data_IF_519500863953
#
_entry.id   IF_519500863953
#
_cell.length_a   1.000
_cell.length_b   1.000
_cell.length_c   1.000
_cell.angle_alpha   90.00
_cell.angle_beta   90.00
_cell.angle_gamma   90.00
#
_symmetry.space_group_name_H-M   'P 1'
#
loop_
_entity.id
_entity.type
_entity.pdbx_description
1 polymer ?
2 non-polymer ?
3 non-polymer ?
4 water ?
#
# COMPACT_ATOMS: atom_id res chain seq x y z
N UNK A 21 15.54 -22.71 5.39
CA UNK A 21 14.67 -21.50 5.44
C UNK A 21 15.35 -20.34 4.71
N UNK A 22 14.74 -19.16 4.79
CA UNK A 22 15.33 -17.94 4.24
C UNK A 22 16.52 -17.45 5.06
N UNK A 23 17.70 -17.42 4.43
CA UNK A 23 18.90 -16.96 5.12
C UNK A 23 19.41 -15.62 4.60
N UNK A 24 19.14 -15.33 3.34
CA UNK A 24 19.61 -14.10 2.72
C UNK A 24 18.58 -13.60 1.71
N UNK A 25 18.19 -12.34 1.88
CA UNK A 25 17.12 -11.75 1.07
C UNK A 25 17.67 -10.56 0.30
N UNK A 26 17.37 -10.51 -1.00
CA UNK A 26 17.62 -9.33 -1.80
C UNK A 26 16.42 -8.39 -1.66
N UNK A 27 16.70 -7.16 -1.24
CA UNK A 27 15.67 -6.14 -1.11
C UNK A 27 15.57 -5.39 -2.42
N UNK A 28 14.64 -5.82 -3.26
CA UNK A 28 14.50 -5.26 -4.60
C UNK A 28 13.61 -4.01 -4.57
N UNK A 29 14.06 -3.00 -3.85
CA UNK A 29 13.34 -1.74 -3.73
C UNK A 29 14.28 -0.70 -3.12
N UNK A 30 13.73 0.42 -2.69
CA UNK A 30 14.53 1.53 -2.20
C UNK A 30 13.75 2.32 -1.14
N UNK A 31 14.36 3.39 -0.66
CA UNK A 31 13.65 4.35 0.18
C UNK A 31 13.12 3.75 1.47
N UNK A 32 11.95 4.21 1.92
CA UNK A 32 11.48 3.82 3.25
C UNK A 32 11.11 2.34 3.31
N UNK A 33 10.51 1.79 2.25
CA UNK A 33 10.09 0.39 2.32
C UNK A 33 11.31 -0.56 2.34
N UNK A 34 12.40 -0.17 1.69
CA UNK A 34 13.60 -0.98 1.69
C UNK A 34 14.14 -1.04 3.12
N UNK A 35 14.08 0.10 3.81
CA UNK A 35 14.50 0.15 5.21
C UNK A 35 13.58 -0.67 6.11
N UNK A 36 12.28 -0.58 5.87
CA UNK A 36 11.28 -1.37 6.58
C UNK A 36 11.58 -2.86 6.45
N UNK A 37 11.87 -3.29 5.23
CA UNK A 37 12.18 -4.69 4.96
C UNK A 37 13.49 -5.08 5.63
N UNK A 38 14.48 -4.22 5.57
CA UNK A 38 15.76 -4.51 6.19
C UNK A 38 15.60 -4.70 7.71
N UNK A 39 14.81 -3.85 8.34
CA UNK A 39 14.57 -3.96 9.76
C UNK A 39 13.92 -5.33 10.11
N UNK A 40 12.92 -5.73 9.34
CA UNK A 40 12.30 -7.05 9.54
C UNK A 40 13.30 -8.18 9.33
N UNK A 41 14.14 -8.09 8.29
CA UNK A 41 15.15 -9.13 8.08
C UNK A 41 16.09 -9.20 9.27
N UNK A 42 16.59 -8.05 9.70
CA UNK A 42 17.57 -8.03 10.78
C UNK A 42 16.99 -8.62 12.06
N UNK A 43 15.71 -8.37 12.33
CA UNK A 43 15.05 -8.94 13.50
C UNK A 43 15.02 -10.47 13.46
N UNK A 44 14.92 -11.01 12.26
CA UNK A 44 14.80 -12.45 12.07
C UNK A 44 16.15 -13.12 11.80
N UNK A 45 17.22 -12.33 11.80
CA UNK A 45 18.56 -12.84 11.62
C UNK A 45 18.85 -13.20 10.17
N UNK A 46 18.10 -12.58 9.26
CA UNK A 46 18.22 -12.83 7.84
C UNK A 46 19.20 -11.84 7.22
N UNK A 47 20.17 -12.34 6.48
CA UNK A 47 21.16 -11.47 5.84
C UNK A 47 20.50 -10.67 4.71
N UNK A 48 20.95 -9.44 4.52
CA UNK A 48 20.35 -8.56 3.53
C UNK A 48 21.30 -8.22 2.40
N UNK A 49 20.73 -8.13 1.21
CA UNK A 49 21.43 -7.64 0.02
C UNK A 49 20.64 -6.45 -0.48
N UNK A 50 21.25 -5.27 -0.45
CA UNK A 50 20.62 -4.07 -0.95
C UNK A 50 21.06 -3.84 -2.39
N UNK A 51 20.14 -4.02 -3.33
CA UNK A 51 20.40 -3.63 -4.71
C UNK A 51 19.95 -2.18 -4.86
N UNK A 52 20.77 -1.38 -5.54
CA UNK A 52 20.54 0.05 -5.63
C UNK A 52 21.06 0.65 -6.92
N UNK A 53 20.51 1.79 -7.29
CA UNK A 53 21.00 2.54 -8.44
C UNK A 53 22.20 3.37 -8.00
N UNK A 54 22.89 3.98 -8.96
CA UNK A 54 24.04 4.82 -8.65
C UNK A 54 23.63 6.05 -7.86
N UNK A 55 22.35 6.42 -7.93
CA UNK A 55 21.86 7.61 -7.24
C UNK A 55 21.51 7.33 -5.79
N UNK A 56 21.55 6.07 -5.41
CA UNK A 56 21.00 5.63 -4.14
C UNK A 56 22.07 5.00 -3.23
N UNK A 57 23.34 5.31 -3.49
CA UNK A 57 24.43 4.78 -2.68
C UNK A 57 24.37 5.27 -1.23
N UNK A 58 23.68 6.39 -1.03
CA UNK A 58 23.62 7.07 0.26
C UNK A 58 22.31 6.78 1.02
N UNK A 59 21.52 5.85 0.50
CA UNK A 59 20.28 5.47 1.16
C UNK A 59 20.59 4.80 2.49
N UNK A 60 19.83 5.13 3.52
CA UNK A 60 20.05 4.56 4.84
C UNK A 60 20.13 3.04 4.82
N UNK A 61 19.17 2.37 4.18
CA UNK A 61 19.17 0.91 4.24
C UNK A 61 20.40 0.35 3.52
N UNK A 62 20.85 1.04 2.47
CA UNK A 62 22.05 0.60 1.76
C UNK A 62 23.25 0.63 2.70
N UNK A 63 23.34 1.69 3.49
CA UNK A 63 24.44 1.84 4.43
C UNK A 63 24.37 0.83 5.57
N UNK A 64 23.18 0.31 5.83
CA UNK A 64 22.96 -0.67 6.90
C UNK A 64 23.04 -2.13 6.46
N UNK A 65 22.94 -2.36 5.16
CA UNK A 65 22.82 -3.73 4.65
C UNK A 65 24.12 -4.53 4.77
N UNK A 66 23.98 -5.85 4.80
CA UNK A 66 25.14 -6.72 4.91
C UNK A 66 25.98 -6.75 3.62
N UNK A 67 25.32 -6.75 2.48
CA UNK A 67 25.96 -6.68 1.17
C UNK A 67 25.24 -5.66 0.31
N UNK A 68 25.99 -4.96 -0.53
CA UNK A 68 25.39 -4.01 -1.48
C UNK A 68 25.82 -4.33 -2.90
N UNK A 69 24.89 -4.15 -3.84
CA UNK A 69 25.18 -4.35 -5.26
C UNK A 69 24.50 -3.26 -6.09
N UNK A 70 25.30 -2.53 -6.87
CA UNK A 70 24.76 -1.50 -7.74
C UNK A 70 24.18 -2.16 -8.99
N UNK A 71 22.89 -1.97 -9.24
CA UNK A 71 22.22 -2.64 -10.35
C UNK A 71 21.97 -1.77 -11.58
N UNK A 72 22.43 -0.52 -11.56
CA UNK A 72 22.31 0.32 -12.73
C UNK A 72 22.30 1.80 -12.43
N UNK A 73 22.22 2.63 -13.47
CA UNK A 73 22.20 4.08 -13.33
C UNK A 73 20.90 4.55 -12.72
N UNK A 74 20.72 5.87 -12.60
CA UNK A 74 19.63 6.43 -11.82
C UNK A 74 18.21 6.08 -12.28
N UNK A 75 17.94 6.15 -13.59
CA UNK A 75 16.55 5.95 -13.98
C UNK A 75 16.01 4.58 -13.58
N UNK A 76 14.78 4.55 -13.08
CA UNK A 76 14.16 3.32 -12.63
C UNK A 76 14.21 2.23 -13.69
N UNK A 77 13.93 2.61 -14.94
CA UNK A 77 13.89 1.65 -16.03
C UNK A 77 15.19 0.85 -16.14
N UNK A 78 16.30 1.48 -15.74
CA UNK A 78 17.62 0.88 -15.92
C UNK A 78 18.17 0.27 -14.63
N UNK A 79 17.42 0.39 -13.55
CA UNK A 79 17.87 -0.10 -12.26
C UNK A 79 16.81 -0.93 -11.54
N UNK A 80 15.85 -0.27 -10.89
CA UNK A 80 14.90 -0.97 -10.03
C UNK A 80 13.88 -1.79 -10.83
N UNK A 81 13.78 -1.51 -12.12
CA UNK A 81 12.94 -2.29 -13.02
C UNK A 81 13.78 -3.22 -13.89
N UNK A 82 15.08 -3.30 -13.62
CA UNK A 82 16.01 -4.11 -14.41
C UNK A 82 16.02 -5.55 -13.92
N UNK A 83 15.17 -6.38 -14.51
CA UNK A 83 14.95 -7.73 -14.02
C UNK A 83 16.20 -8.59 -14.05
N UNK A 84 16.97 -8.54 -15.15
CA UNK A 84 18.18 -9.38 -15.20
C UNK A 84 19.21 -8.99 -14.15
N UNK A 85 19.37 -7.70 -13.91
CA UNK A 85 20.35 -7.22 -12.94
C UNK A 85 19.97 -7.62 -11.52
N UNK A 86 18.68 -7.56 -11.20
CA UNK A 86 18.22 -7.91 -9.87
C UNK A 86 18.36 -9.41 -9.65
N UNK A 87 17.98 -10.20 -10.64
CA UNK A 87 18.12 -11.64 -10.52
C UNK A 87 19.59 -12.02 -10.44
N UNK A 88 20.44 -11.34 -11.20
CA UNK A 88 21.88 -11.60 -11.14
C UNK A 88 22.43 -11.28 -9.76
N UNK A 89 21.86 -10.26 -9.11
CA UNK A 89 22.28 -9.89 -7.77
C UNK A 89 22.01 -11.03 -6.79
N UNK A 90 20.84 -11.66 -6.93
CA UNK A 90 20.49 -12.83 -6.11
C UNK A 90 21.45 -13.98 -6.34
N UNK A 91 21.82 -14.20 -7.60
CA UNK A 91 22.68 -15.32 -7.97
C UNK A 91 24.09 -15.16 -7.42
N UNK A 92 24.70 -14.01 -7.65
CA UNK A 92 26.10 -13.80 -7.25
C UNK A 92 26.29 -13.72 -5.74
N UNK A 93 25.24 -13.37 -5.00
CA UNK A 93 25.32 -13.32 -3.54
C UNK A 93 24.84 -14.62 -2.90
N UNK A 94 24.28 -15.52 -3.69
CA UNK A 94 23.75 -16.77 -3.17
C UNK A 94 22.54 -16.55 -2.29
N UNK A 95 21.72 -15.55 -2.63
CA UNK A 95 20.52 -15.25 -1.87
C UNK A 95 19.49 -16.36 -2.04
N UNK A 96 18.51 -16.38 -1.14
CA UNK A 96 17.45 -17.38 -1.15
C UNK A 96 16.14 -16.81 -1.66
N UNK A 97 15.96 -15.49 -1.52
CA UNK A 97 14.65 -14.89 -1.74
C UNK A 97 14.81 -13.43 -2.13
N UNK A 98 13.77 -12.89 -2.75
CA UNK A 98 13.75 -11.50 -3.16
C UNK A 98 12.47 -10.87 -2.70
N UNK A 99 12.58 -9.74 -1.98
CA UNK A 99 11.42 -9.00 -1.53
C UNK A 99 11.28 -7.78 -2.42
N UNK A 100 10.16 -7.69 -3.16
CA UNK A 100 9.92 -6.61 -4.12
C UNK A 100 9.32 -5.31 -3.54
N UNK A 101 9.05 -5.25 -2.23
CA UNK A 101 8.36 -4.12 -1.65
C UNK A 101 7.04 -3.81 -2.31
N UNK A 102 6.79 -2.51 -2.52
CA UNK A 102 5.64 -2.04 -3.29
C UNK A 102 6.12 -1.22 -4.47
N UNK A 103 5.26 -1.03 -5.46
CA UNK A 103 5.66 -0.37 -6.68
C UNK A 103 6.65 -1.22 -7.47
N UNK A 104 7.37 -0.55 -8.36
CA UNK A 104 8.37 -1.19 -9.21
C UNK A 104 7.92 -2.55 -9.75
N UNK A 105 8.57 -3.64 -9.33
CA UNK A 105 8.28 -4.95 -9.92
C UNK A 105 7.35 -5.81 -9.05
N UNK A 106 6.82 -5.25 -7.98
CA UNK A 106 6.14 -6.05 -6.96
C UNK A 106 4.89 -6.74 -7.49
N UNK A 107 4.26 -6.17 -8.52
CA UNK A 107 3.09 -6.79 -9.12
C UNK A 107 3.34 -7.12 -10.59
N UNK A 108 4.62 -7.33 -10.90
CA UNK A 108 5.01 -7.77 -12.23
C UNK A 108 5.14 -9.30 -12.24
N UNK A 109 4.17 -9.96 -12.89
CA UNK A 109 4.11 -11.42 -12.86
C UNK A 109 5.26 -12.06 -13.64
N UNK A 110 5.70 -11.40 -14.70
CA UNK A 110 6.85 -11.86 -15.45
C UNK A 110 8.08 -11.87 -14.55
N UNK A 111 8.19 -10.90 -13.65
CA UNK A 111 9.29 -10.85 -12.69
C UNK A 111 9.18 -12.01 -11.71
N UNK A 112 8.01 -12.20 -11.14
CA UNK A 112 7.78 -13.27 -10.18
C UNK A 112 8.11 -14.62 -10.79
N UNK A 113 7.67 -14.82 -12.03
CA UNK A 113 7.87 -16.10 -12.69
C UNK A 113 9.36 -16.34 -12.93
N UNK A 114 10.07 -15.29 -13.31
CA UNK A 114 11.51 -15.41 -13.57
C UNK A 114 12.27 -15.67 -12.28
N UNK A 115 11.83 -15.04 -11.19
CA UNK A 115 12.46 -15.25 -9.91
C UNK A 115 12.35 -16.72 -9.50
N UNK A 116 11.15 -17.29 -9.62
CA UNK A 116 10.92 -18.68 -9.21
C UNK A 116 11.63 -19.63 -10.17
N UNK A 117 11.56 -19.35 -11.45
CA UNK A 117 12.22 -20.20 -12.45
C UNK A 117 13.72 -20.22 -12.23
N UNK A 118 14.25 -19.14 -11.63
CA UNK A 118 15.68 -19.05 -11.35
C UNK A 118 16.04 -19.65 -10.00
N UNK A 119 15.06 -20.21 -9.30
CA UNK A 119 15.31 -20.97 -8.08
C UNK A 119 15.26 -20.18 -6.79
N UNK A 120 14.78 -18.93 -6.86
CA UNK A 120 14.69 -18.10 -5.67
C UNK A 120 13.24 -18.01 -5.23
N UNK A 121 13.04 -17.76 -3.94
CA UNK A 121 11.71 -17.54 -3.42
C UNK A 121 11.31 -16.09 -3.66
N UNK A 122 10.17 -15.90 -4.32
CA UNK A 122 9.60 -14.57 -4.48
C UNK A 122 8.75 -14.30 -3.25
N UNK A 123 9.07 -13.23 -2.52
CA UNK A 123 8.32 -12.89 -1.33
C UNK A 123 7.06 -12.16 -1.75
N UNK A 124 6.03 -12.95 -2.05
CA UNK A 124 4.77 -12.46 -2.56
C UNK A 124 3.96 -13.66 -3.05
N UNK A 125 2.90 -13.38 -3.82
CA UNK A 125 2.13 -14.50 -4.36
C UNK A 125 2.84 -15.16 -5.51
N UNK A 126 2.30 -16.30 -5.95
CA UNK A 126 2.79 -16.96 -7.14
C UNK A 126 2.44 -16.12 -8.37
N UNK A 127 3.26 -16.24 -9.41
CA UNK A 127 3.07 -15.48 -10.64
C UNK A 127 1.64 -15.62 -11.17
N UNK A 128 1.11 -16.84 -11.18
CA UNK A 128 -0.23 -17.06 -11.75
C UNK A 128 -1.29 -16.23 -11.05
N UNK A 129 -1.14 -16.05 -9.73
CA UNK A 129 -2.15 -15.34 -8.94
C UNK A 129 -1.99 -13.83 -9.12
N UNK A 130 -0.74 -13.41 -9.29
CA UNK A 130 -0.44 -12.03 -9.62
C UNK A 130 -1.12 -11.65 -10.95
N UNK A 131 -0.92 -12.47 -11.97
CA UNK A 131 -1.52 -12.21 -13.28
C UNK A 131 -3.02 -12.17 -13.20
N UNK A 132 -3.59 -13.10 -12.42
CA UNK A 132 -5.04 -13.20 -12.28
C UNK A 132 -5.63 -11.90 -11.75
N UNK A 133 -5.06 -11.40 -10.66
CA UNK A 133 -5.54 -10.20 -10.03
C UNK A 133 -4.92 -8.95 -10.67
N UNK A 134 -4.13 -9.17 -11.71
CA UNK A 134 -3.49 -8.06 -12.43
C UNK A 134 -4.24 -7.72 -13.70
N UNK A 135 -5.39 -8.36 -13.87
CA UNK A 135 -6.26 -8.08 -15.00
C UNK A 135 -7.61 -7.67 -14.46
N UNK A 136 -7.91 -6.39 -14.56
CA UNK A 136 -9.15 -5.82 -14.02
C UNK A 136 -10.30 -6.81 -14.19
N UNK A 137 -10.31 -7.52 -15.32
CA UNK A 137 -11.40 -8.43 -15.66
C UNK A 137 -11.39 -9.73 -14.86
N UNK A 138 -10.32 -10.51 -14.97
CA UNK A 138 -10.25 -11.79 -14.28
C UNK A 138 -10.37 -11.61 -12.77
N UNK A 139 -9.81 -10.51 -12.26
CA UNK A 139 -9.93 -10.19 -10.85
C UNK A 139 -11.40 -10.19 -10.41
N UNK A 140 -12.22 -9.38 -11.08
CA UNK A 140 -13.64 -9.26 -10.72
C UNK A 140 -14.33 -10.60 -10.78
N UNK A 141 -14.05 -11.35 -11.84
CA UNK A 141 -14.68 -12.64 -12.05
C UNK A 141 -14.33 -13.58 -10.90
N UNK A 142 -13.06 -13.56 -10.49
CA UNK A 142 -12.61 -14.39 -9.38
C UNK A 142 -13.28 -13.97 -8.07
N UNK A 143 -13.39 -12.66 -7.85
CA UNK A 143 -14.04 -12.15 -6.65
C UNK A 143 -15.53 -12.49 -6.63
N UNK A 144 -16.21 -12.27 -7.75
CA UNK A 144 -17.63 -12.60 -7.83
C UNK A 144 -17.84 -14.09 -7.58
N UNK A 145 -16.96 -14.92 -8.13
CA UNK A 145 -17.03 -16.36 -7.89
C UNK A 145 -16.84 -16.67 -6.40
N UNK A 146 -15.98 -15.89 -5.75
CA UNK A 146 -15.59 -16.14 -4.37
C UNK A 146 -16.54 -15.53 -3.34
N UNK A 147 -17.50 -14.73 -3.80
CA UNK A 147 -18.49 -14.14 -2.91
C UNK A 147 -18.07 -12.78 -2.36
N UNK A 148 -17.02 -12.21 -2.93
CA UNK A 148 -16.61 -10.85 -2.60
C UNK A 148 -17.49 -9.90 -3.40
N UNK A 149 -18.08 -8.90 -2.73
CA UNK A 149 -19.05 -8.04 -3.42
C UNK A 149 -18.37 -7.09 -4.40
N UNK A 150 -18.94 -6.98 -5.60
CA UNK A 150 -18.33 -6.15 -6.64
C UNK A 150 -19.27 -5.06 -7.09
N UNK A 151 -18.71 -4.08 -7.81
CA UNK A 151 -19.51 -3.04 -8.43
C UNK A 151 -20.42 -3.65 -9.49
N UNK A 152 -21.71 -3.33 -9.46
CA UNK A 152 -22.60 -3.71 -10.55
C UNK A 152 -22.06 -3.25 -11.90
N UNK A 153 -22.18 -4.07 -12.93
CA UNK A 153 -21.65 -3.72 -14.24
C UNK A 153 -21.69 -4.87 -15.22
N UNK A 154 -20.54 -5.17 -15.82
CA UNK A 154 -20.44 -6.28 -16.77
C UNK A 154 -18.97 -6.62 -17.06
N UNK A 166 -26.99 -3.02 -24.74
CA UNK A 166 -27.72 -1.77 -24.92
C UNK A 166 -28.36 -1.33 -23.60
N UNK A 167 -29.22 -2.17 -23.05
CA UNK A 167 -29.96 -1.83 -21.86
C UNK A 167 -29.20 -2.13 -20.59
N UNK A 168 -27.92 -2.46 -20.72
CA UNK A 168 -27.06 -2.71 -19.58
C UNK A 168 -27.02 -1.47 -18.69
N UNK A 169 -26.69 -0.34 -19.30
CA UNK A 169 -26.64 0.93 -18.60
C UNK A 169 -27.91 1.12 -17.78
N UNK A 170 -29.04 0.80 -18.39
CA UNK A 170 -30.33 0.92 -17.72
C UNK A 170 -30.35 0.05 -16.48
N UNK A 171 -30.00 -1.22 -16.65
CA UNK A 171 -29.99 -2.17 -15.54
C UNK A 171 -29.16 -1.62 -14.40
N UNK A 172 -27.94 -1.20 -14.71
CA UNK A 172 -27.01 -0.71 -13.70
C UNK A 172 -27.52 0.53 -12.99
N UNK A 173 -27.97 1.52 -13.77
CA UNK A 173 -28.45 2.77 -13.21
C UNK A 173 -27.41 3.87 -13.34
N UNK A 174 -27.77 4.96 -14.00
CA UNK A 174 -26.84 6.06 -14.23
C UNK A 174 -26.59 6.82 -12.94
N UNK A 175 -25.38 7.40 -12.81
CA UNK A 175 -24.32 7.39 -13.83
C UNK A 175 -23.55 6.07 -13.95
N UNK A 176 -23.07 5.79 -15.16
CA UNK A 176 -22.19 4.65 -15.41
C UNK A 176 -20.88 5.15 -16.02
N UNK A 177 -20.00 4.21 -16.38
CA UNK A 177 -18.69 4.56 -16.92
C UNK A 177 -18.19 3.52 -17.91
N UNK A 178 -17.75 3.98 -19.08
CA UNK A 178 -17.22 3.10 -20.11
C UNK A 178 -15.71 2.96 -19.97
N UNK A 190 -14.89 7.37 -19.94
CA UNK A 190 -15.86 8.46 -20.05
C UNK A 190 -17.10 8.17 -19.20
N UNK A 191 -17.33 9.01 -18.19
CA UNK A 191 -18.53 8.88 -17.37
C UNK A 191 -19.76 9.28 -18.17
N UNK A 192 -20.81 8.50 -18.05
CA UNK A 192 -22.06 8.78 -18.73
C UNK A 192 -23.16 9.02 -17.71
N UNK A 193 -23.76 10.20 -17.75
CA UNK A 193 -24.80 10.56 -16.80
C UNK A 193 -26.21 10.42 -17.39
N UNK A 194 -26.29 10.40 -18.72
CA UNK A 194 -27.58 10.22 -19.40
C UNK A 194 -27.51 9.19 -20.52
N UNK A 195 -28.69 8.72 -20.94
CA UNK A 195 -28.81 7.63 -21.90
C UNK A 195 -28.70 8.11 -23.34
N UNK A 196 -29.17 9.32 -23.61
CA UNK A 196 -29.08 9.88 -24.97
C UNK A 196 -27.63 10.09 -25.37
N UNK A 197 -26.72 10.03 -24.40
CA UNK A 197 -25.30 10.21 -24.67
C UNK A 197 -24.53 8.88 -24.58
N UNK A 198 -25.23 7.80 -24.25
CA UNK A 198 -24.54 6.51 -24.09
C UNK A 198 -23.82 6.07 -25.36
N UNK A 199 -24.56 6.02 -26.47
CA UNK A 199 -24.01 5.56 -27.73
C UNK A 199 -22.75 6.34 -28.10
N UNK A 200 -22.90 7.66 -28.23
CA UNK A 200 -21.78 8.53 -28.58
C UNK A 200 -20.61 8.33 -27.62
N UNK A 201 -20.93 8.29 -26.32
CA UNK A 201 -19.90 8.08 -25.30
C UNK A 201 -19.12 6.80 -25.56
N UNK A 202 -19.84 5.73 -25.85
CA UNK A 202 -19.20 4.43 -26.10
C UNK A 202 -18.28 4.51 -27.30
N UNK A 203 -18.66 5.30 -28.29
CA UNK A 203 -17.84 5.48 -29.48
C UNK A 203 -16.54 6.20 -29.13
N UNK A 204 -16.66 7.27 -28.36
CA UNK A 204 -15.51 8.03 -27.89
C UNK A 204 -14.50 7.12 -27.20
N UNK A 205 -14.96 6.37 -26.22
CA UNK A 205 -14.08 5.55 -25.39
C UNK A 205 -13.45 4.41 -26.17
N UNK A 206 -14.24 3.76 -27.04
CA UNK A 206 -13.72 2.67 -27.86
C UNK A 206 -12.57 3.13 -28.75
N UNK A 207 -12.62 4.39 -29.17
CA UNK A 207 -11.57 4.96 -30.02
C UNK A 207 -10.39 5.43 -29.19
N UNK A 218 -13.91 -0.90 -22.49
CA UNK A 218 -14.99 -1.32 -23.37
C UNK A 218 -16.11 -1.98 -22.58
N UNK A 219 -16.22 -1.63 -21.30
CA UNK A 219 -17.26 -2.18 -20.43
C UNK A 219 -17.83 -1.11 -19.51
N UNK A 220 -18.94 -1.43 -18.84
CA UNK A 220 -19.61 -0.48 -17.97
C UNK A 220 -19.60 -0.92 -16.52
N UNK A 221 -20.11 -0.06 -15.64
CA UNK A 221 -20.32 -0.38 -14.24
C UNK A 221 -20.79 0.86 -13.48
N UNK A 222 -21.37 0.65 -12.31
CA UNK A 222 -21.96 1.74 -11.53
C UNK A 222 -20.89 2.74 -11.08
N UNK A 223 -21.12 4.02 -11.38
CA UNK A 223 -20.26 5.07 -10.85
C UNK A 223 -20.80 5.50 -9.50
N UNK A 224 -20.00 5.30 -8.45
CA UNK A 224 -20.38 5.74 -7.12
C UNK A 224 -19.86 7.16 -6.95
N UNK A 225 -20.78 8.07 -6.68
CA UNK A 225 -20.47 9.49 -6.74
C UNK A 225 -19.57 9.91 -5.60
N UNK A 226 -19.87 9.41 -4.41
CA UNK A 226 -19.16 9.86 -3.21
C UNK A 226 -18.83 8.73 -2.24
N UNK A 227 -18.04 7.74 -2.68
CA UNK A 227 -17.70 6.60 -1.83
C UNK A 227 -16.45 6.88 -1.00
N UNK A 228 -16.21 6.05 0.00
CA UNK A 228 -14.95 6.08 0.76
C UNK A 228 -14.06 4.97 0.24
N UNK A 229 -12.75 5.11 0.41
CA UNK A 229 -11.83 4.05 0.06
C UNK A 229 -11.57 3.23 1.32
N UNK A 230 -12.09 2.01 1.35
CA UNK A 230 -11.88 1.16 2.51
C UNK A 230 -11.28 -0.17 2.04
N UNK A 231 -10.19 -0.57 2.69
CA UNK A 231 -9.45 -1.74 2.25
C UNK A 231 -9.17 -2.71 3.40
N UNK A 232 -9.27 -4.00 3.08
CA UNK A 232 -9.09 -5.07 4.04
C UNK A 232 -7.70 -5.71 3.84
N UNK A 233 -6.92 -5.71 4.92
CA UNK A 233 -5.62 -6.39 4.93
C UNK A 233 -5.81 -7.88 5.14
N UNK A 234 -5.12 -8.68 4.33
CA UNK A 234 -5.09 -10.11 4.56
C UNK A 234 -3.68 -10.67 4.59
N UNK A 235 -3.59 -11.87 5.14
CA UNK A 235 -2.42 -12.74 5.05
C UNK A 235 -2.91 -14.14 4.70
N UNK A 236 -2.19 -14.85 3.85
CA UNK A 236 -2.47 -16.24 3.58
C UNK A 236 -1.16 -17.02 3.55
N UNK A 237 -1.17 -18.26 4.03
CA UNK A 237 0.07 -19.02 4.09
C UNK A 237 -0.02 -20.32 3.28
N UNK A 238 1.06 -21.07 3.28
CA UNK A 238 1.13 -22.30 2.50
C UNK A 238 0.54 -23.48 3.28
N UNK A 239 -0.05 -23.19 4.44
CA UNK A 239 -0.69 -24.23 5.25
C UNK A 239 -2.21 -24.15 5.17
N UNK A 240 -2.73 -23.41 4.20
CA UNK A 240 -4.18 -23.35 3.98
C UNK A 240 -4.89 -22.32 4.84
N UNK A 241 -4.14 -21.50 5.57
CA UNK A 241 -4.75 -20.50 6.44
C UNK A 241 -4.83 -19.15 5.74
N UNK A 242 -5.86 -18.38 6.08
CA UNK A 242 -5.96 -17.00 5.64
C UNK A 242 -6.70 -16.19 6.70
N UNK A 243 -6.14 -15.03 7.03
CA UNK A 243 -6.74 -14.17 8.05
C UNK A 243 -6.98 -12.76 7.51
N UNK A 244 -7.95 -12.06 8.10
CA UNK A 244 -8.12 -10.64 7.82
C UNK A 244 -7.67 -9.82 9.03
N UNK A 245 -7.06 -8.68 8.74
CA UNK A 245 -6.54 -7.79 9.78
C UNK A 245 -7.27 -6.45 9.75
N UNK A 246 -8.57 -6.50 10.03
CA UNK A 246 -9.40 -5.31 10.05
C UNK A 246 -9.25 -4.57 8.72
N UNK A 247 -9.51 -3.27 8.74
CA UNK A 247 -9.51 -2.49 7.51
C UNK A 247 -8.82 -1.15 7.71
N UNK A 248 -8.62 -0.46 6.59
CA UNK A 248 -8.04 0.87 6.60
C UNK A 248 -8.91 1.78 5.74
N UNK A 249 -9.03 3.04 6.14
CA UNK A 249 -9.73 4.03 5.34
C UNK A 249 -8.68 4.94 4.76
N UNK A 250 -8.65 5.03 3.44
CA UNK A 250 -7.64 5.83 2.75
C UNK A 250 -8.31 6.82 1.81
N UNK A 251 -9.40 7.44 2.28
CA UNK A 251 -10.24 8.26 1.42
C UNK A 251 -9.63 9.62 1.12
N UNK A 252 -8.72 10.07 1.98
CA UNK A 252 -8.10 11.35 1.79
C UNK A 252 -7.06 11.23 0.68
N UNK A 253 -7.45 11.67 -0.52
CA UNK A 253 -6.66 11.44 -1.72
C UNK A 253 -6.62 12.70 -2.59
N UNK A 254 -5.55 12.79 -3.38
CA UNK A 254 -5.44 13.81 -4.40
C UNK A 254 -5.00 13.10 -5.67
N UNK A 255 -5.82 13.18 -6.71
CA UNK A 255 -5.52 12.51 -7.96
C UNK A 255 -5.30 11.02 -7.73
N UNK A 256 -6.19 10.42 -6.94
CA UNK A 256 -6.17 8.98 -6.71
C UNK A 256 -4.90 8.55 -5.97
N UNK A 257 -4.17 9.52 -5.42
CA UNK A 257 -2.95 9.24 -4.67
C UNK A 257 -3.21 9.49 -3.19
N UNK A 258 -3.03 8.46 -2.37
CA UNK A 258 -3.34 8.54 -0.95
C UNK A 258 -2.41 9.51 -0.23
N UNK A 259 -2.96 10.21 0.76
CA UNK A 259 -2.24 11.24 1.50
C UNK A 259 -2.23 10.93 3.00
N UNK A 260 -3.40 10.57 3.52
CA UNK A 260 -3.55 10.19 4.92
C UNK A 260 -4.34 8.89 4.98
N UNK A 261 -3.90 7.95 5.81
CA UNK A 261 -4.67 6.72 6.02
C UNK A 261 -4.92 6.50 7.51
N UNK A 262 -5.94 5.72 7.82
CA UNK A 262 -6.24 5.42 9.21
C UNK A 262 -6.82 4.02 9.35
N UNK A 263 -6.79 3.51 10.57
CA UNK A 263 -7.36 2.20 10.91
C UNK A 263 -7.78 2.23 12.39
N UNK A 264 -8.92 1.61 12.72
CA UNK A 264 -9.89 1.03 11.77
C UNK A 264 -10.63 2.13 11.00
N UNK A 265 -11.57 1.76 10.14
CA UNK A 265 -12.35 2.75 9.41
C UNK A 265 -13.52 3.20 10.27
N UNK A 266 -13.66 4.52 10.46
CA UNK A 266 -14.78 5.04 11.25
C UNK A 266 -16.12 4.49 10.75
N UNK A 267 -17.03 4.19 11.67
CA UNK A 267 -18.38 3.77 11.30
C UNK A 267 -18.52 2.27 11.11
N UNK A 268 -17.42 1.60 10.81
CA UNK A 268 -17.43 0.17 10.56
C UNK A 268 -17.51 -0.61 11.85
N UNK A 269 -18.60 -1.35 12.03
CA UNK A 269 -18.78 -2.19 13.21
C UNK A 269 -18.01 -3.48 13.08
N UNK A 270 -17.83 -4.18 14.20
CA UNK A 270 -17.13 -5.46 14.18
C UNK A 270 -17.91 -6.50 13.35
N UNK A 271 -19.23 -6.46 13.42
CA UNK A 271 -20.06 -7.39 12.66
C UNK A 271 -19.80 -7.22 11.16
N UNK A 272 -19.71 -5.97 10.72
CA UNK A 272 -19.48 -5.68 9.31
C UNK A 272 -18.06 -6.08 8.94
N UNK A 273 -17.10 -5.73 9.81
CA UNK A 273 -15.71 -6.14 9.65
C UNK A 273 -15.58 -7.65 9.44
N UNK A 274 -16.27 -8.43 10.26
CA UNK A 274 -16.18 -9.89 10.19
C UNK A 274 -16.79 -10.42 8.88
N UNK A 275 -17.87 -9.80 8.44
CA UNK A 275 -18.52 -10.21 7.21
C UNK A 275 -17.59 -9.99 6.01
N UNK A 276 -17.16 -8.76 5.79
CA UNK A 276 -16.36 -8.46 4.62
C UNK A 276 -14.98 -9.11 4.73
N UNK A 277 -14.47 -9.19 5.95
CA UNK A 277 -13.15 -9.76 6.19
C UNK A 277 -13.13 -11.24 5.85
N UNK A 278 -14.15 -11.95 6.30
CA UNK A 278 -14.23 -13.39 6.10
C UNK A 278 -14.39 -13.74 4.62
N UNK A 279 -15.04 -12.86 3.85
CA UNK A 279 -15.19 -13.09 2.43
C UNK A 279 -13.85 -12.92 1.74
N UNK A 280 -13.06 -11.97 2.23
CA UNK A 280 -11.74 -11.74 1.69
C UNK A 280 -10.80 -12.90 1.99
N UNK A 281 -10.90 -13.43 3.21
CA UNK A 281 -10.07 -14.57 3.61
C UNK A 281 -10.42 -15.81 2.79
N UNK A 282 -11.71 -16.08 2.64
CA UNK A 282 -12.17 -17.19 1.83
C UNK A 282 -11.65 -17.03 0.40
N UNK A 283 -11.76 -15.82 -0.13
CA UNK A 283 -11.28 -15.54 -1.48
C UNK A 283 -9.80 -15.92 -1.60
N UNK A 284 -8.98 -15.53 -0.63
CA UNK A 284 -7.57 -15.92 -0.60
C UNK A 284 -7.40 -17.42 -0.82
N UNK A 285 -8.14 -18.21 -0.05
CA UNK A 285 -8.04 -19.65 -0.15
C UNK A 285 -8.49 -20.13 -1.53
N UNK A 286 -9.56 -19.54 -2.05
CA UNK A 286 -10.11 -19.98 -3.32
C UNK A 286 -9.14 -19.76 -4.49
N UNK A 287 -8.42 -18.65 -4.47
CA UNK A 287 -7.48 -18.32 -5.55
C UNK A 287 -6.06 -18.82 -5.24
N UNK A 288 -5.87 -19.41 -4.07
CA UNK A 288 -4.56 -19.92 -3.69
C UNK A 288 -3.59 -18.79 -3.38
N UNK A 289 -4.10 -17.73 -2.77
CA UNK A 289 -3.25 -16.59 -2.44
C UNK A 289 -2.17 -16.98 -1.44
N UNK A 290 -1.07 -16.23 -1.48
CA UNK A 290 0.08 -16.48 -0.64
C UNK A 290 0.68 -15.13 -0.27
N UNK A 291 0.92 -14.90 1.02
CA UNK A 291 1.58 -13.70 1.48
C UNK A 291 0.62 -12.61 1.95
N UNK A 292 1.13 -11.39 2.05
CA UNK A 292 0.30 -10.24 2.36
C UNK A 292 -0.42 -9.77 1.11
N UNK A 293 -1.63 -9.27 1.30
CA UNK A 293 -2.41 -8.73 0.21
C UNK A 293 -3.48 -7.82 0.77
N UNK A 294 -4.03 -6.97 -0.09
CA UNK A 294 -5.12 -6.09 0.31
C UNK A 294 -6.26 -6.13 -0.70
N UNK A 295 -7.48 -6.23 -0.19
CA UNK A 295 -8.68 -6.07 -1.00
C UNK A 295 -9.17 -4.64 -0.83
N UNK A 296 -9.13 -3.86 -1.91
CA UNK A 296 -9.57 -2.47 -1.87
C UNK A 296 -11.02 -2.39 -2.31
N UNK A 297 -11.79 -1.60 -1.56
CA UNK A 297 -13.20 -1.41 -1.86
C UNK A 297 -13.56 0.07 -1.94
N UNK A 298 -14.53 0.37 -2.80
CA UNK A 298 -15.29 1.60 -2.66
C UNK A 298 -16.41 1.30 -1.68
N UNK A 299 -16.66 2.21 -0.75
CA UNK A 299 -17.63 1.97 0.30
C UNK A 299 -18.64 3.11 0.32
N UNK A 300 -19.91 2.79 0.04
CA UNK A 300 -20.94 3.83 -0.02
C UNK A 300 -22.29 3.28 0.43
N UNK A 301 -23.06 4.14 1.10
CA UNK A 301 -24.29 3.73 1.78
C UNK A 301 -24.22 2.33 2.36
N UNK A 302 -23.17 2.07 3.14
CA UNK A 302 -23.05 0.84 3.90
C UNK A 302 -22.79 -0.41 3.07
N UNK A 303 -22.42 -0.25 1.81
CA UNK A 303 -22.12 -1.38 0.94
C UNK A 303 -20.67 -1.34 0.44
N UNK A 304 -20.05 -2.51 0.33
CA UNK A 304 -18.69 -2.63 -0.20
C UNK A 304 -18.72 -3.01 -1.68
N UNK A 305 -17.81 -2.41 -2.46
CA UNK A 305 -17.69 -2.77 -3.87
C UNK A 305 -16.21 -2.90 -4.27
N UNK A 306 -15.79 -4.14 -4.53
CA UNK A 306 -14.42 -4.44 -4.88
C UNK A 306 -13.94 -3.63 -6.08
N UNK A 307 -12.72 -3.12 -6.00
CA UNK A 307 -12.12 -2.43 -7.14
C UNK A 307 -10.76 -3.00 -7.54
N UNK A 308 -10.02 -3.53 -6.57
CA UNK A 308 -8.70 -4.06 -6.87
C UNK A 308 -8.10 -4.83 -5.71
N UNK A 309 -7.30 -5.85 -6.02
CA UNK A 309 -6.49 -6.49 -5.01
C UNK A 309 -5.03 -6.12 -5.22
N UNK A 310 -4.43 -5.51 -4.22
CA UNK A 310 -3.00 -5.25 -4.27
C UNK A 310 -2.31 -6.50 -3.77
N UNK A 311 -1.58 -7.16 -4.65
CA UNK A 311 -1.00 -8.45 -4.32
C UNK A 311 0.44 -8.25 -3.84
N UNK A 312 0.57 -7.56 -2.71
CA UNK A 312 1.85 -7.08 -2.22
C UNK A 312 1.57 -6.38 -0.92
N UNK A 313 2.63 -5.98 -0.24
CA UNK A 313 2.51 -5.10 0.91
C UNK A 313 2.12 -3.72 0.39
N UNK A 314 1.44 -2.95 1.22
CA UNK A 314 1.09 -1.57 0.85
C UNK A 314 1.83 -0.55 1.70
N UNK A 315 1.94 0.65 1.16
CA UNK A 315 2.58 1.75 1.87
C UNK A 315 2.02 1.89 3.28
N UNK A 316 0.69 1.82 3.39
CA UNK A 316 0.01 2.19 4.62
C UNK A 316 -0.14 1.04 5.62
N UNK A 317 0.57 -0.05 5.38
CA UNK A 317 0.49 -1.19 6.31
C UNK A 317 0.72 -0.84 7.78
N UNK A 318 1.52 0.19 8.08
CA UNK A 318 1.76 0.39 9.52
C UNK A 318 0.54 0.71 10.38
N UNK A 319 -0.51 1.34 9.84
CA UNK A 319 -1.63 1.67 10.71
C UNK A 319 -2.31 0.40 11.21
N UNK A 320 -2.28 -0.64 10.39
CA UNK A 320 -2.86 -1.94 10.76
C UNK A 320 -2.00 -2.62 11.81
N UNK A 321 -0.68 -2.51 11.66
CA UNK A 321 0.23 -3.04 12.67
C UNK A 321 -0.07 -2.46 14.04
N UNK A 322 -0.33 -1.16 14.10
CA UNK A 322 -0.51 -0.49 15.37
C UNK A 322 -1.79 -0.94 16.07
N UNK A 323 -2.84 -1.23 15.31
CA UNK A 323 -4.10 -1.58 15.96
C UNK A 323 -4.31 -3.08 16.15
N UNK A 324 -3.46 -3.91 15.56
CA UNK A 324 -3.62 -5.36 15.71
C UNK A 324 -2.45 -6.06 16.40
N UNK A 325 -1.31 -5.37 16.46
CA UNK A 325 -0.10 -5.94 17.03
C UNK A 325 0.58 -6.97 16.14
N UNK A 326 0.29 -6.93 14.85
CA UNK A 326 0.94 -7.83 13.90
C UNK A 326 2.06 -7.09 13.18
N UNK A 327 3.18 -7.78 12.97
CA UNK A 327 4.27 -7.25 12.15
C UNK A 327 4.07 -7.83 10.75
N UNK A 328 3.54 -7.03 9.84
CA UNK A 328 3.13 -7.56 8.54
C UNK A 328 4.31 -7.96 7.66
N UNK A 329 5.43 -7.23 7.73
CA UNK A 329 6.58 -7.60 6.92
C UNK A 329 7.26 -8.87 7.45
N UNK A 330 7.35 -9.02 8.77
CA UNK A 330 7.87 -10.27 9.30
C UNK A 330 6.99 -11.44 8.88
N UNK A 331 5.67 -11.26 8.88
CA UNK A 331 4.79 -12.35 8.45
C UNK A 331 5.05 -12.66 6.98
N UNK A 332 5.31 -11.63 6.16
CA UNK A 332 5.62 -11.90 4.76
C UNK A 332 6.82 -12.82 4.68
N UNK A 333 7.86 -12.52 5.44
CA UNK A 333 9.10 -13.27 5.40
C UNK A 333 8.90 -14.70 5.90
N UNK A 334 8.16 -14.84 6.99
CA UNK A 334 7.88 -16.16 7.55
C UNK A 334 7.04 -16.99 6.59
N UNK A 335 6.02 -16.38 6.01
CA UNK A 335 5.14 -17.10 5.08
C UNK A 335 5.91 -17.55 3.84
N UNK A 336 6.78 -16.67 3.34
CA UNK A 336 7.61 -17.01 2.19
C UNK A 336 8.55 -18.18 2.49
N UNK A 337 9.02 -18.26 3.74
CA UNK A 337 9.91 -19.34 4.16
C UNK A 337 9.17 -20.66 4.35
N UNK A 338 7.84 -20.60 4.30
CA UNK A 338 7.03 -21.80 4.38
C UNK A 338 6.31 -21.99 5.70
N UNK A 339 6.46 -21.04 6.62
CA UNK A 339 5.85 -21.15 7.94
C UNK A 339 4.38 -20.76 7.90
N UNK A 340 3.61 -21.19 8.92
CA UNK A 340 2.24 -20.69 9.00
C UNK A 340 2.18 -19.27 9.53
N UNK A 341 1.08 -18.58 9.27
CA UNK A 341 0.78 -17.30 9.91
C UNK A 341 0.95 -17.52 11.41
N UNK A 342 1.54 -16.56 12.12
CA UNK A 342 1.96 -16.83 13.50
C UNK A 342 0.83 -16.71 14.52
N UNK A 343 -0.41 -16.59 14.05
CA UNK A 343 -1.55 -16.41 14.94
C UNK A 343 -2.80 -16.87 14.22
N UNK A 344 -3.89 -17.05 14.96
CA UNK A 344 -5.17 -17.41 14.36
C UNK A 344 -6.12 -16.21 14.33
N UNK A 345 -7.20 -16.33 13.57
CA UNK A 345 -8.15 -15.23 13.41
C UNK A 345 -8.70 -14.77 14.76
N UNK A 346 -8.94 -15.72 15.66
CA UNK A 346 -9.47 -15.38 16.98
C UNK A 346 -8.46 -14.61 17.84
N UNK A 347 -7.19 -14.62 17.47
CA UNK A 347 -6.17 -13.91 18.24
C UNK A 347 -6.20 -12.41 17.96
N UNK A 348 -6.78 -12.03 16.84
CA UNK A 348 -6.76 -10.65 16.40
C UNK A 348 -7.95 -9.88 16.97
N UNK A 349 -7.66 -8.77 17.63
CA UNK A 349 -8.73 -7.88 18.09
C UNK A 349 -8.25 -6.45 17.89
N UNK A 350 -9.05 -5.65 17.19
CA UNK A 350 -8.75 -4.25 16.99
C UNK A 350 -8.68 -3.56 18.34
N UNK A 351 -7.60 -2.86 18.61
CA UNK A 351 -7.51 -2.04 19.80
C UNK A 351 -7.01 -0.65 19.44
N UNK A 352 -7.74 0.37 19.85
CA UNK A 352 -7.29 1.72 19.60
C UNK A 352 -7.47 2.15 18.16
N UNK A 353 -6.75 3.19 17.78
CA UNK A 353 -6.90 3.80 16.48
C UNK A 353 -5.55 4.33 16.04
N UNK A 354 -5.25 4.20 14.76
CA UNK A 354 -3.98 4.66 14.22
C UNK A 354 -4.17 5.49 12.96
N UNK A 355 -3.24 6.42 12.74
CA UNK A 355 -3.28 7.31 11.60
C UNK A 355 -1.91 7.42 10.97
N UNK A 356 -1.88 7.68 9.66
CA UNK A 356 -0.62 7.85 8.92
C UNK A 356 -0.68 9.03 7.99
N UNK A 357 0.35 9.86 8.05
CA UNK A 357 0.55 10.98 7.12
C UNK A 357 1.78 10.71 6.27
N UNK A 358 1.60 10.70 4.96
CA UNK A 358 2.72 10.54 4.04
C UNK A 358 3.41 11.88 3.85
N UNK A 359 4.62 12.00 4.37
CA UNK A 359 5.35 13.26 4.28
C UNK A 359 6.17 13.21 3.01
N UNK A 360 5.87 14.13 2.10
CA UNK A 360 6.47 14.15 0.78
C UNK A 360 7.29 15.41 0.62
N UNK A 361 8.37 15.30 -0.15
CA UNK A 361 9.17 16.46 -0.52
C UNK A 361 8.51 17.08 -1.74
N UNK A 362 7.58 17.99 -1.49
CA UNK A 362 6.85 18.67 -2.55
C UNK A 362 6.27 19.95 -2.01
N UNK A 363 5.96 20.89 -2.90
CA UNK A 363 5.34 22.15 -2.51
C UNK A 363 3.93 21.88 -2.01
N UNK A 364 3.57 22.40 -0.82
CA UNK A 364 2.28 22.00 -0.24
C UNK A 364 1.07 22.58 -0.94
N UNK A 365 1.28 23.49 -1.88
CA UNK A 365 0.19 24.11 -2.64
C UNK A 365 0.13 23.57 -4.06
N UNK A 366 1.24 23.64 -4.78
CA UNK A 366 1.29 23.24 -6.18
C UNK A 366 1.64 21.76 -6.34
N UNK A 367 2.23 21.17 -5.30
CA UNK A 367 2.59 19.77 -5.28
C UNK A 367 3.68 19.37 -6.28
N UNK A 368 4.43 20.36 -6.77
CA UNK A 368 5.61 20.07 -7.57
C UNK A 368 6.70 19.53 -6.65
N UNK A 369 7.45 18.54 -7.14
CA UNK A 369 8.47 17.93 -6.27
C UNK A 369 9.50 18.94 -5.78
N UNK A 370 10.11 18.64 -4.63
CA UNK A 370 11.10 19.48 -4.01
C UNK A 370 12.34 18.66 -3.63
N UNK A 371 13.13 18.25 -4.63
CA UNK A 371 14.36 17.49 -4.34
C UNK A 371 15.40 18.42 -3.73
N UNK A 372 16.41 17.86 -3.10
CA UNK A 372 17.48 18.68 -2.56
C UNK A 372 18.00 18.16 -1.23
N UNK A 373 18.99 18.86 -0.70
CA UNK A 373 19.62 18.47 0.55
C UNK A 373 18.78 18.84 1.76
N UNK A 374 18.51 17.85 2.60
CA UNK A 374 17.89 18.11 3.89
C UNK A 374 18.98 18.60 4.82
N UNK A 375 18.99 19.90 5.08
CA UNK A 375 20.03 20.50 5.90
C UNK A 375 19.83 20.15 7.36
N UNK A 376 18.58 20.14 7.80
CA UNK A 376 18.26 19.73 9.15
C UNK A 376 17.02 18.84 9.14
N UNK A 377 17.11 17.73 9.87
CA UNK A 377 15.95 16.92 10.12
C UNK A 377 15.78 16.82 11.61
N UNK A 378 14.58 17.13 12.10
CA UNK A 378 14.22 16.76 13.45
C UNK A 378 12.94 15.97 13.39
N UNK A 379 13.04 14.72 13.77
CA UNK A 379 11.90 13.83 13.74
C UNK A 379 11.25 13.75 15.12
N UNK A 380 9.92 13.60 15.13
CA UNK A 380 9.15 13.59 16.38
C UNK A 380 9.23 12.24 17.06
N UNK A 381 8.81 12.17 18.32
CA UNK A 381 8.84 10.93 19.05
C UNK A 381 7.87 10.97 20.19
N UNK A 382 8.09 10.11 21.18
CA UNK A 382 7.26 10.04 22.35
C UNK A 382 6.24 8.92 22.23
N UNK A 383 5.37 8.84 23.21
CA UNK A 383 4.36 7.79 23.26
C UNK A 383 3.38 7.86 22.10
N UNK A 384 3.18 6.73 21.43
CA UNK A 384 2.21 6.62 20.37
C UNK A 384 2.63 7.29 19.07
N UNK A 385 3.93 7.58 18.96
CA UNK A 385 4.49 8.14 17.76
C UNK A 385 5.50 7.17 17.15
N UNK A 386 5.22 6.87 15.89
CA UNK A 386 6.02 6.05 15.02
C UNK A 386 6.56 6.77 13.79
N UNK A 387 7.83 6.63 13.47
CA UNK A 387 8.42 7.34 12.36
C UNK A 387 9.12 6.32 11.47
N UNK A 388 8.61 6.16 10.25
CA UNK A 388 9.16 5.25 9.28
C UNK A 388 9.77 6.07 8.15
N UNK A 389 11.08 6.19 8.17
CA UNK A 389 11.76 7.06 7.21
C UNK A 389 13.22 6.71 7.03
N UNK A 390 13.67 6.83 5.78
CA UNK A 390 15.07 6.62 5.43
C UNK A 390 15.85 7.93 5.45
N UNK A 391 15.14 9.05 5.58
CA UNK A 391 15.82 10.34 5.51
C UNK A 391 16.58 10.66 6.80
N UNK A 392 17.72 11.31 6.62
CA UNK A 392 18.53 11.72 7.76
C UNK A 392 19.09 13.09 7.43
N UNK A 393 19.49 13.83 8.45
CA UNK A 393 20.15 15.11 8.24
C UNK A 393 21.36 15.01 7.32
N UNK A 394 21.41 15.84 6.29
CA UNK A 394 22.50 15.81 5.34
C UNK A 394 22.22 14.98 4.11
N UNK A 395 21.12 14.23 4.13
CA UNK A 395 20.72 13.39 3.00
C UNK A 395 20.11 14.25 1.90
N UNK A 396 20.47 13.94 0.66
CA UNK A 396 19.92 14.65 -0.48
C UNK A 396 18.82 13.80 -1.11
N UNK A 397 17.61 14.37 -1.15
CA UNK A 397 16.46 13.72 -1.77
C UNK A 397 16.61 13.84 -3.28
N UNK A 398 16.67 12.69 -3.98
CA UNK A 398 16.89 12.76 -5.44
C UNK A 398 15.60 13.00 -6.23
N UNK A 399 15.74 13.41 -7.49
CA UNK A 399 14.60 13.66 -8.37
C UNK A 399 14.04 12.42 -9.06
N UNK A 400 14.78 11.32 -9.04
CA UNK A 400 14.54 10.21 -9.96
C UNK A 400 13.34 9.32 -9.63
N UNK A 401 12.89 9.35 -8.37
CA UNK A 401 11.88 8.42 -7.90
C UNK A 401 10.67 9.20 -7.33
N UNK A 402 9.94 8.59 -6.41
CA UNK A 402 8.77 9.25 -5.83
C UNK A 402 9.22 10.30 -4.82
N UNK A 403 8.25 11.02 -4.25
CA UNK A 403 8.56 12.15 -3.39
C UNK A 403 8.49 11.82 -1.89
N UNK A 404 8.20 10.58 -1.54
CA UNK A 404 8.06 10.24 -0.12
C UNK A 404 9.38 10.33 0.63
N UNK A 405 9.36 11.01 1.75
CA UNK A 405 10.55 11.05 2.59
C UNK A 405 10.32 10.40 3.95
N UNK A 406 9.06 10.33 4.38
CA UNK A 406 8.75 9.72 5.67
C UNK A 406 7.28 9.41 5.80
N UNK A 407 6.98 8.43 6.64
CA UNK A 407 5.61 8.13 7.07
C UNK A 407 5.56 8.35 8.56
N UNK A 408 4.72 9.29 8.99
CA UNK A 408 4.52 9.60 10.39
C UNK A 408 3.23 8.89 10.79
N UNK A 409 3.34 8.01 11.77
CA UNK A 409 2.24 7.14 12.17
C UNK A 409 1.97 7.40 13.64
N UNK A 410 0.72 7.65 14.00
CA UNK A 410 0.37 7.79 15.42
C UNK A 410 -0.68 6.78 15.82
N UNK A 411 -0.73 6.51 17.11
CA UNK A 411 -1.67 5.54 17.65
C UNK A 411 -2.19 6.11 18.94
N UNK A 412 -3.46 5.85 19.23
CA UNK A 412 -4.03 6.25 20.49
C UNK A 412 -5.19 5.35 20.82
N UNK A 413 -5.72 5.50 22.03
CA UNK A 413 -6.83 4.66 22.48
C UNK A 413 -8.14 5.02 21.78
N UNK A 414 -8.19 6.21 21.19
CA UNK A 414 -9.34 6.66 20.40
C UNK A 414 -8.84 7.40 19.17
N UNK A 415 -9.72 7.56 18.19
CA UNK A 415 -9.39 8.31 16.99
C UNK A 415 -8.99 9.73 17.33
N UNK A 416 -9.65 10.29 18.35
CA UNK A 416 -9.39 11.67 18.75
C UNK A 416 -7.95 11.80 19.23
N UNK A 417 -7.52 10.85 20.04
CA UNK A 417 -6.14 10.85 20.57
C UNK A 417 -5.13 10.70 19.43
N UNK A 418 -5.39 9.77 18.50
CA UNK A 418 -4.48 9.58 17.38
C UNK A 418 -4.34 10.85 16.56
N UNK A 419 -5.45 11.55 16.35
CA UNK A 419 -5.42 12.79 15.58
C UNK A 419 -4.63 13.88 16.30
N UNK A 420 -4.89 14.08 17.59
CA UNK A 420 -4.15 15.07 18.34
C UNK A 420 -2.66 14.75 18.42
N UNK A 421 -2.32 13.47 18.58
CA UNK A 421 -0.91 13.08 18.59
C UNK A 421 -0.27 13.38 17.23
N UNK A 422 -1.01 13.17 16.16
CA UNK A 422 -0.49 13.47 14.82
C UNK A 422 -0.25 14.97 14.67
N UNK A 423 -1.21 15.79 15.11
CA UNK A 423 -1.03 17.23 15.05
C UNK A 423 0.21 17.68 15.84
N UNK A 424 0.36 17.17 17.06
CA UNK A 424 1.50 17.55 17.88
C UNK A 424 2.83 17.05 17.27
N UNK A 425 2.85 15.83 16.77
CA UNK A 425 4.05 15.31 16.13
C UNK A 425 4.46 16.14 14.91
N UNK A 426 3.48 16.50 14.07
CA UNK A 426 3.75 17.35 12.92
C UNK A 426 4.36 18.68 13.34
N UNK A 427 3.87 19.24 14.44
CA UNK A 427 4.34 20.56 14.88
C UNK A 427 5.80 20.49 15.34
N UNK A 428 6.24 19.32 15.80
CA UNK A 428 7.62 19.12 16.23
C UNK A 428 8.54 18.79 15.08
N UNK A 429 7.98 18.43 13.93
CA UNK A 429 8.78 17.94 12.83
C UNK A 429 9.40 19.09 12.06
N UNK A 430 10.72 19.04 11.90
CA UNK A 430 11.44 20.06 11.15
C UNK A 430 12.17 19.38 9.99
N UNK A 431 11.90 19.87 8.79
CA UNK A 431 12.61 19.39 7.62
C UNK A 431 13.01 20.65 6.86
N UNK A 432 14.29 21.00 6.99
CA UNK A 432 14.80 22.25 6.45
C UNK A 432 15.72 21.99 5.26
N UNK A 433 15.54 22.77 4.20
CA UNK A 433 16.34 22.63 2.99
C UNK A 433 15.46 22.32 1.79
N UNK A 434 14.36 21.63 2.03
CA UNK A 434 13.37 21.34 0.99
C UNK A 434 11.97 21.64 1.50
N UNK A 435 11.02 21.77 0.58
CA UNK A 435 9.62 21.96 0.93
C UNK A 435 8.98 20.59 1.21
N UNK A 436 8.01 20.55 2.12
CA UNK A 436 7.27 19.32 2.33
C UNK A 436 5.79 19.63 2.34
N UNK A 437 4.98 18.58 2.33
CA UNK A 437 3.54 18.72 2.37
C UNK A 437 2.98 18.73 3.81
N UNK A 438 3.84 18.96 4.78
CA UNK A 438 3.38 19.05 6.18
C UNK A 438 2.24 20.05 6.38
N UNK A 439 2.33 21.24 5.75
CA UNK A 439 1.20 22.15 5.88
C UNK A 439 -0.13 21.58 5.40
N UNK A 440 -0.11 20.72 4.39
CA UNK A 440 -1.34 20.08 3.90
C UNK A 440 -1.91 19.15 4.97
N UNK A 441 -1.06 18.35 5.58
CA UNK A 441 -1.50 17.47 6.64
C UNK A 441 -2.15 18.25 7.78
N UNK A 442 -1.55 19.38 8.14
CA UNK A 442 -2.08 20.18 9.23
C UNK A 442 -3.44 20.73 8.89
N UNK A 443 -3.67 21.06 7.62
CA UNK A 443 -4.99 21.52 7.19
C UNK A 443 -6.03 20.41 7.26
N UNK A 444 -5.62 19.20 6.85
CA UNK A 444 -6.52 18.06 6.86
C UNK A 444 -6.93 17.69 8.28
N UNK A 445 -5.95 17.67 9.19
CA UNK A 445 -6.21 17.21 10.55
C UNK A 445 -7.13 18.14 11.34
N UNK A 446 -7.10 19.42 11.02
CA UNK A 446 -7.95 20.38 11.71
C UNK A 446 -9.29 20.58 10.99
N UNK A 447 -9.47 19.90 9.86
CA UNK A 447 -10.72 19.96 9.11
C UNK A 447 -11.84 19.35 9.96
N UNK A 448 -12.92 20.10 10.15
CA UNK A 448 -14.03 19.65 11.00
C UNK A 448 -14.72 18.41 10.46
N UNK A 449 -14.79 18.27 9.14
CA UNK A 449 -15.35 17.07 8.54
C UNK A 449 -14.44 15.86 8.76
N UNK A 450 -13.13 16.06 8.65
CA UNK A 450 -12.20 14.98 8.94
C UNK A 450 -12.27 14.58 10.41
N UNK A 451 -12.41 15.57 11.29
CA UNK A 451 -12.52 15.31 12.71
C UNK A 451 -13.74 14.45 13.02
N UNK A 452 -14.84 14.74 12.32
CA UNK A 452 -16.06 13.96 12.44
C UNK A 452 -15.83 12.57 11.88
N UNK A 453 -15.12 12.49 10.75
CA UNK A 453 -14.77 11.22 10.17
C UNK A 453 -15.71 10.85 9.03
N UNK A 454 -15.23 10.00 8.12
CA UNK A 454 -16.09 9.48 7.06
C UNK A 454 -16.16 10.29 5.79
N UNK A 455 -15.16 11.14 5.56
CA UNK A 455 -15.11 11.95 4.34
C UNK A 455 -14.83 11.05 3.15
N UNK A 456 -15.41 11.41 2.00
CA UNK A 456 -15.33 10.60 0.79
C UNK A 456 -14.01 10.79 0.05
N UNK A 457 -13.85 10.02 -1.03
CA UNK A 457 -12.61 10.05 -1.83
C UNK A 457 -12.43 11.30 -2.69
N UNK A 458 -13.47 12.12 -2.81
CA UNK A 458 -13.35 13.37 -3.54
C UNK A 458 -13.24 14.56 -2.60
N UNK A 459 -13.27 14.32 -1.28
CA UNK A 459 -13.36 15.41 -0.34
C UNK A 459 -12.14 16.32 -0.41
N UNK A 460 -10.95 15.74 -0.34
CA UNK A 460 -9.75 16.56 -0.30
C UNK A 460 -9.72 17.49 -1.49
N UNK A 461 -10.04 16.96 -2.66
CA UNK A 461 -10.07 17.76 -3.88
C UNK A 461 -11.13 18.86 -3.80
N UNK A 462 -12.30 18.53 -3.25
CA UNK A 462 -13.34 19.55 -3.03
C UNK A 462 -12.78 20.63 -2.10
N UNK A 463 -12.35 20.24 -0.90
CA UNK A 463 -11.49 21.10 -0.10
C UNK A 463 -10.33 21.45 -1.02
N UNK A 464 -9.52 22.43 -0.66
CA UNK A 464 -8.47 22.91 -1.56
C UNK A 464 -9.14 23.71 -2.67
X LIG B 1 12.07 -16.36 8.61
X LIG B 1 11.96 -17.11 9.82
X LIG B 1 12.57 -17.27 7.49
X LIG B 1 13.92 -17.68 7.76
X LIG B 1 11.08 -15.96 8.34
X LIG B 1 12.75 -15.53 8.75
X LIG B 1 11.63 -16.54 10.53
X LIG B 1 12.53 -16.73 6.54
X LIG B 1 11.93 -18.14 7.41
X LIG B 1 14.22 -18.24 7.04
X LIG C 1 12.23 15.03 -5.50
X LIG C 1 11.65 14.62 -6.73
X LIG C 1 11.41 14.49 -4.33
X LIG C 1 10.03 14.80 -4.53
X LIG C 1 13.26 14.65 -5.43
X LIG C 1 12.28 16.12 -5.45
X LIG C 1 12.18 14.96 -7.47
X LIG C 1 11.55 13.42 -4.25
X LIG C 1 11.75 14.95 -3.40
X LIG C 1 9.52 14.45 -3.78
X LIG D 1 12.08 9.18 15.41
X LIG D 1 13.34 8.55 15.07
X LIG D 1 11.31 8.25 16.33
X LIG D 1 11.19 6.94 15.75
X LIG D 1 12.26 10.13 15.89
X LIG D 1 11.51 9.35 14.50
X LIG D 1 13.83 9.13 14.49
X LIG D 1 10.31 8.66 16.51
X LIG D 1 11.82 8.18 17.30
X LIG D 1 10.70 6.36 16.34
X LIG E 1 -0.47 1.66 -2.13
X LIG E 1 -1.12 2.64 -1.19
X LIG E 1 0.64 0.84 -1.40
X LIG E 1 -1.59 0.74 -2.71
X LIG E 1 0.32 2.45 -3.56
X LIG E 1 1.05 3.73 -3.34
X LIG E 1 0.46 4.70 -2.86
X LIG E 1 2.44 3.81 -3.69
X LIG E 1 1.43 1.04 -1.75
X LIG E 1 -2.24 1.24 -3.03
X LIG E 1 0.97 1.82 -3.90
X LIG E 1 -0.34 2.61 -4.25
X LIG E 1 2.86 3.08 -4.05
X LIG E 1 2.89 4.58 -3.57
#
# INVERSE_FOLDING_TARGET
>A
MGSSHHHHHHSSGLVPRGSHMLEKVVIANRGEIALRILRACKELGIKTVAVHSTADRDLKHVLLADETICIGPAPSAKSYLNIPAIIAAAEVTGADAIHPGYGFLSENADFAEQVERSGFTFIGPTADVIRLMGDKVSAIKAMKKAGVPCVPGSDGPVSNDIAKNKEIAKRIGYPIIIKASGGGGGRGMRVVRSEDALEESIAMTKAEAKAAFNNDMVYMEKYLENPRHVEIQVLADTHGNAVYLAERDCSMQRRHQKVVEEAPAPGITEEVRRDIGSRCANACVEIGYRGAGTFEFLYENGEFYFIEMNTRIQVEHPVTEMITGVDLVKEQLRIAAGLPISFKQEDIKVKGHAMECRINAEDPKTFLPSPGKVNHLHSPGGLGVRWDSHVYGGYTVPPHYDSMIAKLITYGDTREVAIRRMQNALSETIIDGIKTNIPLHELILEDENFQKGGTNIHYLEKKLGMNE
>B hetero
1 EDO C1 O1 C2 O2 H11 H12 HO1 H21 H22 HO2
>C hetero
1 EDO C1 O1 C2 O2 H11 H12 HO1 H21 H22 HO2
>D hetero
1 EDO C1 O1 C2 O2 H11 H12 HO1 H21 H22 HO2
>E hetero
1 PCT P O1P O2P O3P C1P C1 O1 N1 HOP2 HOP3 H1P1 H1P2 HN11 HN12
#
